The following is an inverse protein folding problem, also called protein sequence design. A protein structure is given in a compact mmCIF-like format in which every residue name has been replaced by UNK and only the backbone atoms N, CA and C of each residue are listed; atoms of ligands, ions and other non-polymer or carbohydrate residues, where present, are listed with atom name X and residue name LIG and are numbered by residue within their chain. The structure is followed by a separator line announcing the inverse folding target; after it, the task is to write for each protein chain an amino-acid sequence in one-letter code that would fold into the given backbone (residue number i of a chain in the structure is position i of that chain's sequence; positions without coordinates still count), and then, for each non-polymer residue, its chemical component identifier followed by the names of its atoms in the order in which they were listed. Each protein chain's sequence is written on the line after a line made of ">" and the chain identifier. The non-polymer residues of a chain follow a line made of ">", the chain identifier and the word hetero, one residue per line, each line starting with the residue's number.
data_IF_833176690399
#
_entry.id   IF_833176690399
#
_cell.length_a   1.000
_cell.length_b   1.000
_cell.length_c   1.000
_cell.angle_alpha   90.00
_cell.angle_beta   90.00
_cell.angle_gamma   90.00
#
_symmetry.space_group_name_H-M   'P 1'
#
loop_
_entity.id
_entity.type
_entity.pdbx_description
1 polymer ?
#
# COMPACT_ATOMS: atom_id res chain seq x y z
N UNK A 1 -24.70 0.67 10.84
CA UNK A 1 -23.30 0.49 10.55
C UNK A 1 -22.59 1.04 11.53
N UNK A 2 -21.23 0.14 12.42
CA UNK A 2 -20.55 0.47 13.78
C UNK A 2 -19.57 1.11 12.72
N UNK A 3 -19.32 2.68 13.00
CA UNK A 3 -18.22 3.27 12.39
C UNK A 3 -16.77 2.60 13.25
N UNK A 4 -16.00 2.38 12.14
CA UNK A 4 -14.57 1.90 13.31
C UNK A 4 -13.80 2.76 14.27
N UNK A 5 -13.09 2.41 15.43
CA UNK A 5 -13.08 4.03 16.13
C UNK A 5 -11.70 4.50 15.55
N UNK A 6 -11.39 5.57 16.16
CA UNK A 6 -9.90 6.09 15.96
C UNK A 6 -8.43 5.02 16.21
N UNK A 7 -8.41 4.53 17.40
CA UNK A 7 -8.02 3.43 18.15
C UNK A 7 -7.61 2.19 17.29
N UNK A 8 -9.07 1.72 16.86
CA UNK A 8 -9.07 0.41 15.96
C UNK A 8 -8.44 0.92 14.54
N UNK A 9 -8.69 1.86 14.17
CA UNK A 9 -7.87 2.36 12.79
C UNK A 9 -6.67 2.61 12.84
N UNK A 10 -5.87 3.40 14.01
CA UNK A 10 -4.37 3.22 14.13
C UNK A 10 -4.26 2.05 14.78
N UNK A 11 -4.67 0.93 15.45
CA UNK A 11 -4.46 -0.46 15.41
C UNK A 11 -4.05 -1.25 14.29
N UNK A 12 -5.21 -0.94 13.08
CA UNK A 12 -4.85 -1.42 12.04
C UNK A 12 -3.32 -0.82 10.95
N UNK A 13 -3.38 0.06 11.46
CA UNK A 13 -2.79 0.76 10.35
C UNK A 13 -1.26 0.68 11.02
N UNK A 14 -1.05 0.46 12.48
CA UNK A 14 0.58 0.05 13.38
C UNK A 14 0.78 -1.77 12.92
N UNK A 15 -0.82 -2.40 12.65
CA UNK A 15 -0.35 -3.83 12.33
C UNK A 15 0.31 -4.06 10.96
N UNK A 16 -0.56 -3.53 9.87
CA UNK A 16 0.02 -3.40 8.73
C UNK A 16 1.46 -2.43 7.80
N UNK A 17 1.45 -1.92 9.07
CA UNK A 17 2.89 -0.90 8.81
C UNK A 17 4.19 -1.82 9.82
N UNK A 18 4.33 -3.05 10.60
CA UNK A 18 4.73 -3.76 10.88
C UNK A 18 5.29 -4.79 9.96
N UNK A 19 3.80 -5.28 9.11
CA UNK A 19 4.15 -6.03 7.99
C UNK A 19 5.20 -5.25 7.17
N UNK A 20 4.82 -4.20 6.98
CA UNK A 20 5.67 -3.19 5.71
C UNK A 20 7.07 -3.34 5.80
N UNK A 21 7.33 -3.23 7.38
CA UNK A 21 8.86 -3.07 7.96
C UNK A 21 9.13 -4.54 7.64
N UNK A 22 8.64 -5.38 7.92
CA UNK A 22 9.31 -6.69 7.82
C UNK A 22 9.36 -7.24 6.63
N UNK A 23 8.80 -6.64 5.82
CA UNK A 23 8.42 -7.08 4.30
C UNK A 23 9.74 -5.73 3.50
N UNK A 24 10.62 -4.98 4.18
CA UNK A 24 11.28 -3.95 3.61
C UNK A 24 12.33 -4.57 2.47
N UNK A 25 12.85 -5.18 3.22
CA UNK A 25 14.03 -5.79 2.83
C UNK A 25 13.66 -7.14 1.90
N UNK A 26 12.82 -7.26 1.36
CA UNK A 26 12.27 -8.75 1.26
C UNK A 26 11.16 -8.37 -0.36
N UNK A 27 12.25 -8.92 -1.89
CA UNK A 27 11.45 -8.61 -2.87
C UNK A 27 10.86 -10.15 -3.01
N UNK A 28 8.92 -9.59 -3.80
CA UNK A 28 8.73 -11.12 -4.21
C UNK A 28 7.97 -11.03 -5.45
N UNK A 29 8.15 -9.57 -6.55
CA UNK A 29 7.85 -9.89 -7.86
C UNK A 29 8.44 -9.15 -8.22
N UNK A 30 9.66 -8.78 -9.67
CA UNK A 30 10.14 -7.86 -10.21
C UNK A 30 9.15 -6.52 -10.40
N UNK A 31 8.08 -6.70 -10.57
CA UNK A 31 6.94 -5.67 -11.30
C UNK A 31 7.15 -4.73 -10.12
N UNK A 32 6.76 -5.29 -8.60
CA UNK A 32 6.53 -4.31 -7.34
C UNK A 32 7.79 -2.74 -7.52
N UNK A 33 8.89 -3.65 -8.70
CA UNK A 33 10.05 -2.19 -8.80
C UNK A 33 9.62 -1.65 -10.41
N UNK A 34 9.34 -1.99 -11.46
CA UNK A 34 9.87 -2.05 -12.48
C UNK A 34 8.24 -1.40 -13.12
N UNK A 35 7.09 -1.54 -12.85
CA UNK A 35 5.53 -1.50 -12.92
C UNK A 35 5.37 -0.69 -11.83
N UNK A 36 6.00 0.00 -10.48
CA UNK A 36 5.79 1.10 -9.89
C UNK A 36 6.54 1.76 -9.15
N UNK A 37 7.35 1.27 -8.29
CA UNK A 37 8.76 1.76 -8.07
C UNK A 37 9.58 3.11 -8.81
N UNK A 38 10.77 2.20 -9.52
CA UNK A 38 11.20 2.60 -10.51
C UNK A 38 10.99 4.10 -11.49
N UNK A 39 9.28 3.84 -11.83
CA UNK A 39 8.83 4.36 -12.51
C UNK A 39 8.86 5.84 -11.77
N UNK A 40 8.45 5.79 -10.49
CA UNK A 40 7.65 7.12 -9.40
C UNK A 40 9.35 7.92 -8.87
N UNK A 41 9.92 6.97 -9.09
CA UNK A 41 11.32 7.02 -8.42
C UNK A 41 11.81 8.28 -9.79
N UNK A 42 12.25 8.06 -10.73
CA UNK A 42 12.34 8.70 -11.53
C UNK A 42 11.74 10.26 -12.10
N UNK A 43 10.28 9.70 -11.67
CA UNK A 43 9.45 11.17 -11.97
C UNK A 43 10.20 11.90 -10.58
N UNK A 44 10.39 11.42 -9.26
CA UNK A 44 10.83 12.27 -8.00
C UNK A 44 12.34 12.87 -8.50
N UNK A 45 12.92 11.91 -8.67
CA UNK A 45 14.55 12.31 -8.18
C UNK A 45 15.34 12.96 -9.82
N UNK A 46 15.12 12.29 -10.98
CA UNK A 46 15.05 12.86 -11.98
C UNK A 46 16.23 11.80 -12.70
N UNK A 47 16.33 10.36 -11.92
CA UNK A 47 17.66 9.69 -12.43
C UNK A 47 16.75 8.57 -11.57
N UNK A 48 17.68 7.01 -12.40
CA UNK A 48 17.46 5.93 -12.35
C UNK A 48 17.44 5.16 -13.82
N UNK A 49 16.75 3.83 -13.43
CA UNK A 49 17.34 2.93 -14.61
C UNK A 49 15.49 3.53 -15.58
N UNK A 50 15.80 3.41 -16.87
CA UNK A 50 15.01 3.37 -18.02
C UNK A 50 14.09 2.64 -17.88
N UNK A 51 12.96 3.03 -17.48
CA UNK A 51 11.73 2.06 -16.55
C UNK A 51 10.96 1.11 -18.43
N UNK A 52 10.26 0.41 -18.12
CA UNK A 52 9.99 -0.93 -19.13
C UNK A 52 9.35 0.20 -20.56
N UNK A 53 9.89 -0.52 -21.88
CA UNK A 53 9.30 -0.15 -23.15
C UNK A 53 8.04 0.86 -22.87
N UNK A 54 6.82 -0.04 -21.97
CA UNK A 54 5.64 0.55 -21.37
C UNK A 54 5.17 1.68 -21.15
N UNK A 55 6.24 2.64 -20.57
CA UNK A 55 6.44 3.98 -20.20
C UNK A 55 7.14 4.89 -20.93
N UNK A 56 7.81 4.38 -22.03
CA UNK A 56 7.94 5.39 -23.10
C UNK A 56 7.52 5.87 -23.60
N UNK A 57 7.37 7.42 -23.89
CA UNK A 57 6.78 8.86 -24.62
C UNK A 57 5.99 8.52 -25.45
N UNK A 58 6.86 7.79 -26.29
CA UNK A 58 6.26 7.10 -27.87
C UNK A 58 5.24 5.89 -27.84
N UNK A 59 5.40 4.76 -26.58
CA UNK A 59 4.33 3.96 -26.36
C UNK A 59 2.87 4.58 -25.31
N UNK A 60 3.64 4.91 -24.23
CA UNK A 60 2.91 5.19 -22.76
C UNK A 60 1.49 4.15 -22.90
N UNK A 61 1.90 3.25 -22.72
CA UNK A 61 1.03 1.86 -22.51
C UNK A 61 0.13 2.10 -21.05
N UNK A 62 1.56 2.55 -20.33
CA UNK A 62 0.67 2.96 -18.80
C UNK A 62 0.23 4.07 -18.21
N UNK A 63 -0.36 4.54 -17.60
CA UNK A 63 -0.76 5.56 -17.00
C UNK A 63 -0.30 5.91 -15.78
N UNK A 64 0.69 7.16 -15.72
CA UNK A 64 1.82 8.04 -14.49
C UNK A 64 0.68 8.18 -13.48
N UNK A 65 -0.99 7.88 -13.59
CA UNK A 65 -1.93 8.39 -12.22
C UNK A 65 -1.49 7.54 -11.34
N UNK A 66 -1.34 5.94 -11.23
CA UNK A 66 -0.90 5.08 -10.42
C UNK A 66 -0.02 5.45 -10.01
N UNK A 67 1.61 5.92 -10.11
CA UNK A 67 2.47 6.02 -9.49
C UNK A 67 2.58 7.28 -9.32
N UNK A 68 2.07 8.32 -9.41
CA UNK A 68 1.90 9.72 -8.78
C UNK A 68 1.73 9.72 -7.10
N UNK A 69 1.11 8.71 -6.15
CA UNK A 69 1.06 9.07 -5.09
C UNK A 69 2.50 8.72 -4.50
N UNK A 70 2.86 7.66 -5.58
CA UNK A 70 4.53 7.55 -4.80
C UNK A 70 5.30 8.43 -4.80
N UNK A 71 5.52 8.87 -6.20
CA UNK A 71 6.66 9.60 -6.85
C UNK A 71 6.21 11.05 -5.86
N UNK A 72 4.93 11.01 -5.38
CA UNK A 72 4.90 12.66 -4.12
C UNK A 72 5.53 11.98 -3.19
N UNK A 73 5.17 10.96 -2.27
CA UNK A 73 6.40 10.10 -1.34
C UNK A 73 7.78 10.50 -1.55
N UNK A 74 8.22 9.71 -2.53
CA UNK A 74 9.67 10.36 -3.13
C UNK A 74 10.02 11.57 -3.01
N UNK A 75 9.47 12.45 -4.08
CA UNK A 75 9.71 13.86 -3.81
C UNK A 75 9.67 14.65 -2.31
N UNK A 76 9.06 14.15 -1.79
CA UNK A 76 8.45 14.56 -0.45
C UNK A 76 10.24 14.56 0.40
N UNK A 77 10.65 12.96 0.24
CA UNK A 77 11.75 12.54 1.01
C UNK A 77 13.36 13.45 0.21
N UNK A 78 12.75 13.68 -1.11
CA UNK A 78 13.88 14.47 -2.01
C UNK A 78 14.16 16.04 -1.50
N UNK A 79 12.92 16.48 -0.95
CA UNK A 79 13.02 17.84 -0.37
C UNK A 79 13.11 17.78 1.02
N UNK A 80 13.08 16.75 2.16
CA UNK A 80 13.49 16.41 3.38
C UNK A 80 14.86 16.14 3.30
N UNK A 81 15.67 15.86 2.22
CA UNK A 81 16.90 14.99 2.38
C UNK A 81 17.09 13.75 3.28
N UNK A 82 15.51 13.14 3.07
CA UNK A 82 15.70 11.74 4.18
C UNK A 82 15.77 10.49 2.96
N UNK A 83 15.97 10.70 1.89
CA UNK A 83 16.93 9.90 0.91
C UNK A 83 17.58 8.04 1.04
N UNK A 84 17.97 8.38 2.86
CA UNK A 84 18.53 6.99 2.68
C UNK A 84 18.20 6.01 2.24
N UNK A 85 18.76 4.37 1.49
CA UNK A 85 17.83 3.67 0.78
C UNK A 85 17.00 2.44 1.53
N UNK A 86 17.46 2.58 2.84
CA UNK A 86 15.84 2.10 3.68
C UNK A 86 14.74 2.73 3.88
N UNK A 87 14.99 4.12 3.79
CA UNK A 87 13.76 5.30 3.98
C UNK A 87 12.71 5.26 2.53
N UNK A 88 13.61 5.28 1.67
CA UNK A 88 13.50 4.93 -0.21
C UNK A 88 12.60 3.85 -0.08
N UNK A 89 12.72 2.50 0.17
CA UNK A 89 12.35 1.12 0.62
C UNK A 89 11.37 1.13 1.36
N UNK A 90 11.01 1.89 2.84
CA UNK A 90 10.08 1.46 3.46
C UNK A 90 8.73 2.87 3.18
N UNK A 91 9.00 4.13 3.17
CA UNK A 91 8.07 5.07 2.92
C UNK A 91 7.07 4.46 1.93
N UNK A 92 7.43 4.09 0.59
CA UNK A 92 6.21 3.66 -0.33
C UNK A 92 4.91 2.51 0.22
N UNK A 93 6.17 1.62 1.28
CA UNK A 93 5.14 0.76 1.85
C UNK A 93 4.26 1.06 2.62
N UNK A 94 4.84 1.85 3.27
CA UNK A 94 3.91 2.73 4.80
C UNK A 94 2.48 3.13 4.33
N UNK A 95 2.82 4.16 2.45
CA UNK A 95 1.38 4.53 2.01
C UNK A 95 0.76 3.32 1.69
N UNK A 96 0.87 2.52 0.96
CA UNK A 96 0.28 1.32 1.12
C UNK A 96 -0.18 0.53 2.08
N UNK A 97 0.73 0.51 3.41
CA UNK A 97 0.15 -0.60 4.97
C UNK A 97 -1.18 0.79 5.01
N UNK A 98 -1.12 1.95 4.88
CA UNK A 98 -2.61 2.59 5.12
C UNK A 98 -3.43 2.36 4.24
N UNK A 99 -3.06 1.82 2.94
CA UNK A 99 -4.19 1.72 2.16
C UNK A 99 -4.48 -0.07 1.99
N UNK A 100 -3.48 -0.74 3.04
CA UNK A 100 -4.34 -1.95 3.74
C UNK A 100 -5.23 -2.51 4.64
N UNK A 101 -4.65 -1.00 5.66
CA UNK A 101 -5.41 -0.85 6.82
C UNK A 101 -6.78 0.02 6.45
N UNK A 102 -7.40 0.87 5.86
CA UNK A 102 -8.34 1.05 4.51
C UNK A 102 -9.25 0.06 4.55
N UNK A 103 -8.44 -0.73 3.63
CA UNK A 103 -9.16 -1.85 2.99
C UNK A 103 -9.80 -2.84 4.09
N UNK A 104 -9.43 -3.02 5.15
CA UNK A 104 -9.40 -4.03 6.39
C UNK A 104 -10.68 -3.20 6.91
N UNK A 105 -11.26 -2.21 7.29
CA UNK A 105 -12.10 -1.57 7.83
C UNK A 105 -13.31 -1.01 6.68
N UNK A 106 -13.10 -1.04 5.42
CA UNK A 106 -14.07 -1.19 4.24
C UNK A 106 -14.23 -2.87 4.45
N UNK A 107 -13.67 -3.65 4.62
CA UNK A 107 -13.94 -5.19 3.76
C UNK A 107 -14.96 -5.57 5.16
N UNK A 108 -14.46 -5.20 6.49
CA UNK A 108 -15.39 -4.94 7.81
C UNK A 108 -16.94 -4.25 7.77
N UNK A 109 -16.85 -3.52 6.95
CA UNK A 109 -17.82 -2.45 6.84
C UNK A 109 -19.02 -2.66 6.25
N UNK A 110 -18.32 -3.63 4.91
CA UNK A 110 -19.12 -4.06 3.66
C UNK A 110 -19.59 -5.39 3.88
N UNK A 111 -19.43 -5.90 4.86
CA UNK A 111 -19.66 -7.64 5.74
C UNK A 111 -20.57 -7.40 6.51
N UNK A 112 -20.47 -5.66 7.29
CA UNK A 112 -21.88 -5.62 8.22
C UNK A 112 -22.67 -4.86 7.28
N UNK A 113 -22.71 -4.74 6.71
CA UNK A 113 -23.75 -4.11 5.98
C UNK A 113 -24.85 -4.96 4.70
N UNK A 114 -24.23 -5.97 4.32
CA UNK A 114 -24.49 -7.00 3.50
C UNK A 114 -24.79 -8.82 4.21
N UNK A 115 -24.12 -9.10 5.52
CA UNK A 115 -24.05 -10.14 5.76
C UNK A 115 -24.39 -10.22 7.06
N UNK A 116 -24.74 -8.86 7.64
CA UNK A 116 -25.09 -8.51 9.26
C UNK A 116 -26.98 -8.58 9.09
N UNK A 117 -27.39 -10.16 9.65
CA UNK A 117 -28.98 -10.11 10.23
C UNK A 117 -28.60 -9.26 11.63
N UNK A 118 -29.20 -8.60 11.86
CA UNK A 118 -29.73 -8.30 13.74
C UNK A 118 -28.93 -7.58 14.95
N UNK A 119 -28.67 -7.71 15.62
CA UNK A 119 -28.76 -7.19 17.06
C UNK A 119 -26.65 -7.09 17.60
N UNK A 120 -26.25 -7.75 16.95
CA UNK A 120 -24.41 -7.73 16.90
C UNK A 120 -24.36 -8.15 15.72
N UNK A 121 -23.76 -7.51 14.76
CA UNK A 121 -23.15 -8.00 13.74
C UNK A 121 -21.43 -8.38 13.94
N UNK A 122 -21.76 -9.36 13.95
CA UNK A 122 -20.20 -10.54 13.93
C UNK A 122 -19.27 -10.69 12.68
N UNK A 123 -20.05 -10.17 11.55
CA UNK A 123 -20.05 -10.45 10.22
C UNK A 123 -18.46 -9.41 10.13
N UNK A 124 -17.91 -8.22 10.44
CA UNK A 124 -17.57 -7.23 10.34
C UNK A 124 -16.18 -7.31 10.69
N UNK A 125 -15.95 -7.93 12.14
CA UNK A 125 -15.18 -8.75 13.00
C UNK A 125 -14.84 -9.80 12.68
N UNK A 126 -15.36 -10.59 11.94
CA UNK A 126 -14.87 -11.98 10.85
C UNK A 126 -14.41 -11.67 9.76
N UNK A 127 -14.69 -10.45 8.96
CA UNK A 127 -14.37 -10.21 7.60
C UNK A 127 -12.90 -9.15 8.23
N UNK A 128 -12.84 -8.80 8.89
CA UNK A 128 -11.19 -8.08 9.38
C UNK A 128 -10.49 -9.11 10.05
N UNK A 129 -11.00 -10.16 10.40
CA UNK A 129 -10.25 -11.11 11.31
C UNK A 129 -9.69 -11.74 10.25
N UNK A 130 -9.90 -12.22 9.45
CA UNK A 130 -9.87 -13.13 8.19
C UNK A 130 -8.62 -12.78 7.29
N UNK A 131 -9.08 -11.49 7.21
CA UNK A 131 -7.86 -10.61 6.17
C UNK A 131 -6.57 -10.00 7.35
N UNK A 132 -6.83 -9.82 8.21
CA UNK A 132 -5.30 -10.08 9.02
C UNK A 132 -4.91 -11.27 9.18
N UNK A 133 -5.60 -12.65 9.46
CA UNK A 133 -4.75 -13.96 9.37
C UNK A 133 -4.78 -14.28 7.93
N UNK A 134 -5.06 -13.72 6.62
CA UNK A 134 -3.73 -14.17 5.30
C UNK A 134 -3.18 -13.64 5.49
N UNK A 135 -2.23 -14.99 4.86
CA UNK A 135 -0.34 -14.72 5.11
C UNK A 135 -0.59 -13.75 3.83
N UNK A 136 -1.13 -13.90 2.39
CA UNK A 136 -0.93 -13.40 1.51
C UNK A 136 -1.31 -11.71 1.75
N UNK A 137 -2.42 -11.31 2.11
CA UNK A 137 -1.88 -9.97 2.89
C UNK A 137 -1.68 -9.54 4.15
N UNK A 138 -0.92 -10.05 5.19
CA UNK A 138 0.37 -10.02 5.34
C UNK A 138 1.38 -9.53 4.50
N UNK A 139 2.02 -10.90 3.48
CA UNK A 139 3.11 -10.49 3.36
C UNK A 139 3.01 -9.47 1.62
N UNK A 140 1.69 -9.52 1.12
CA UNK A 140 1.88 -8.27 -0.03
C UNK A 140 0.61 -7.22 0.13
N UNK A 141 -0.18 -6.94 1.17
CA UNK A 141 -0.93 -5.79 1.14
C UNK A 141 -0.14 -4.66 1.30
N UNK A 142 0.87 -4.72 1.83
CA UNK A 142 1.64 -3.23 2.19
C UNK A 142 2.54 -2.97 0.70
N UNK A 143 2.80 -3.86 0.17
CA UNK A 143 3.40 -3.28 -1.20
C UNK A 143 2.94 -3.03 -2.46
N UNK A 144 3.52 -2.27 -3.22
CA UNK A 144 3.14 -1.64 -4.24
C UNK A 144 2.95 -2.67 -5.63
N UNK A 145 2.44 -3.48 -5.42
CA UNK A 145 1.54 -4.17 -6.44
C UNK A 145 0.83 -3.25 -7.32
N UNK A 146 1.55 -2.82 -8.89
CA UNK A 146 0.91 -2.52 -10.22
C UNK A 146 0.72 -3.16 -11.33
#
# INVERSE_FOLDING_TARGET
>A
MRSPTPAACLALYTLRAGCAWACASAAFAPDEYWQAAEPAHRLAFGYGTEPTWEWRPDVALRSHAFVLPLAAVYRALSLLHLDAPLVVRLAPRLLFAGAAAASDVAAGALADAHLGGGAKCIAGDLATLASLLSWMQAYAGSRSLA
#
